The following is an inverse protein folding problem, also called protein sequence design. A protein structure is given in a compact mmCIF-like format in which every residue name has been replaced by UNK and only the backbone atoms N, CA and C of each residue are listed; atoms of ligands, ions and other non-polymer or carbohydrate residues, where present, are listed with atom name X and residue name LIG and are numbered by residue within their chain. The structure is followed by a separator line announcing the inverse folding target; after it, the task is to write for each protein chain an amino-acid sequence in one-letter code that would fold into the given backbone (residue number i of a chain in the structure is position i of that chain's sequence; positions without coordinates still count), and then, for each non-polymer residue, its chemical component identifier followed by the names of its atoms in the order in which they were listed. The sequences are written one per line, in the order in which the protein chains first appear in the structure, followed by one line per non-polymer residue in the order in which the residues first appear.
data_IF_451902391076
#
_entry.id   IF_451902391076
#
_cell.length_a   1.000
_cell.length_b   1.000
_cell.length_c   1.000
_cell.angle_alpha   90.00
_cell.angle_beta   90.00
_cell.angle_gamma   90.00
#
_symmetry.space_group_name_H-M   'P 1'
#
loop_
_entity.id
_entity.type
_entity.pdbx_description
1 polymer ?
#
# COMPACT_ATOMS: atom_id res chain seq x y z
N UNK A 1 -27.27 -47.95 -22.32
CA UNK A 1 -25.57 -46.84 -22.64
C UNK A 1 -25.98 -45.78 -21.89
N UNK A 2 -25.58 -45.90 -20.46
CA UNK A 2 -25.27 -44.27 -19.69
C UNK A 2 -24.81 -43.35 -20.16
N UNK A 3 -25.28 -42.12 -20.41
CA UNK A 3 -24.64 -40.75 -21.07
C UNK A 3 -24.37 -40.02 -19.67
N UNK A 4 -23.11 -39.91 -19.12
CA UNK A 4 -22.62 -39.41 -18.10
C UNK A 4 -22.20 -38.07 -19.11
N UNK A 5 -23.20 -36.92 -18.75
CA UNK A 5 -22.83 -35.26 -19.25
C UNK A 5 -21.84 -35.16 -17.90
N UNK A 6 -20.19 -35.25 -18.34
CA UNK A 6 -19.57 -33.69 -17.13
C UNK A 6 -19.72 -32.91 -17.78
N UNK A 7 -20.40 -32.28 -17.05
CA UNK A 7 -20.75 -30.72 -17.34
C UNK A 7 -19.15 -29.88 -15.92
N UNK A 8 -18.32 -29.65 -17.34
CA UNK A 8 -17.23 -28.79 -16.97
C UNK A 8 -17.65 -27.18 -16.20
N UNK A 9 -17.60 -27.21 -14.91
CA UNK A 9 -17.78 -26.18 -14.47
C UNK A 9 -16.56 -25.11 -14.64
N UNK A 10 -16.51 -24.31 -15.96
CA UNK A 10 -15.48 -23.36 -15.84
C UNK A 10 -15.65 -22.58 -14.84
N UNK A 11 -15.25 -22.89 -13.90
CA UNK A 11 -14.72 -21.77 -13.07
C UNK A 11 -13.91 -20.45 -13.37
N UNK A 12 -14.18 -19.35 -13.84
CA UNK A 12 -13.61 -18.54 -14.05
C UNK A 12 -12.80 -17.80 -13.33
N UNK A 13 -11.26 -18.07 -13.33
CA UNK A 13 -10.63 -17.81 -11.88
C UNK A 13 -10.56 -15.98 -12.32
N UNK A 14 -11.80 -15.47 -11.63
CA UNK A 14 -11.51 -13.71 -11.95
C UNK A 14 -10.37 -14.18 -10.24
N UNK A 15 -8.78 -13.64 -10.84
CA UNK A 15 -7.87 -12.97 -10.21
C UNK A 15 -8.20 -11.92 -10.07
N UNK A 16 -8.57 -11.72 -8.50
CA UNK A 16 -9.24 -10.38 -8.69
C UNK A 16 -7.68 -9.55 -7.96
N UNK A 17 -6.93 -8.57 -8.94
CA UNK A 17 -6.32 -7.92 -8.80
C UNK A 17 -6.81 -6.74 -7.71
N UNK A 18 -6.89 -7.20 -6.47
CA UNK A 18 -6.63 -6.65 -5.54
C UNK A 18 -5.36 -6.85 -4.89
N UNK A 19 -4.28 -5.54 -5.13
CA UNK A 19 -3.27 -5.79 -4.51
C UNK A 19 -3.38 -5.61 -3.16
N UNK A 20 -3.41 -6.96 -2.24
CA UNK A 20 -3.85 -6.96 -0.81
C UNK A 20 -2.71 -6.20 -0.75
N UNK A 21 -2.38 -5.06 -0.11
CA UNK A 21 -0.93 -4.67 0.55
C UNK A 21 -1.05 -5.57 1.50
N UNK A 22 -0.03 -6.63 1.46
CA UNK A 22 0.48 -7.85 2.29
C UNK A 22 0.91 -6.59 3.40
N UNK A 23 0.52 -7.11 4.69
CA UNK A 23 1.05 -6.76 6.10
C UNK A 23 2.59 -7.27 5.68
N UNK A 24 3.40 -6.35 6.35
CA UNK A 24 4.99 -6.54 6.39
C UNK A 24 4.60 -7.82 7.62
N UNK A 25 4.77 -9.24 6.86
CA UNK A 25 4.99 -9.95 7.50
C UNK A 25 6.35 -10.86 7.96
N UNK A 26 6.80 -10.76 9.42
CA UNK A 26 8.09 -11.40 9.71
C UNK A 26 8.08 -12.60 8.79
N UNK A 27 9.34 -12.94 8.27
CA UNK A 27 9.37 -13.74 7.18
C UNK A 27 10.65 -14.34 8.17
N UNK A 28 10.48 -15.56 8.72
CA UNK A 28 11.79 -16.39 9.32
C UNK A 28 12.85 -16.75 8.07
N UNK A 29 13.33 -15.66 7.43
CA UNK A 29 14.20 -16.07 6.39
C UNK A 29 15.98 -16.34 6.77
N UNK A 30 16.03 -17.42 6.86
CA UNK A 30 18.02 -17.36 7.43
C UNK A 30 18.51 -17.03 6.34
N UNK A 31 18.01 -16.37 4.77
CA UNK A 31 18.69 -15.60 4.14
C UNK A 31 19.26 -13.99 4.16
N UNK A 32 20.16 -13.61 4.49
CA UNK A 32 20.64 -12.53 4.19
C UNK A 32 20.32 -11.79 3.21
N UNK A 33 20.18 -12.03 1.67
CA UNK A 33 20.12 -11.23 0.82
C UNK A 33 18.31 -11.84 0.26
N UNK A 34 18.06 -12.08 1.11
CA UNK A 34 16.06 -12.01 0.94
C UNK A 34 15.47 -10.79 1.77
N UNK A 35 15.28 -10.37 0.34
CA UNK A 35 14.47 -9.16 -0.32
C UNK A 35 13.05 -8.68 0.81
N UNK A 36 13.32 -9.17 1.79
CA UNK A 36 11.76 -9.63 3.03
C UNK A 36 12.02 -8.59 4.32
N UNK A 37 12.93 -7.59 4.56
CA UNK A 37 12.48 -6.32 5.19
C UNK A 37 11.60 -5.90 3.94
N UNK A 38 10.09 -5.68 4.04
CA UNK A 38 9.37 -5.52 3.08
C UNK A 38 9.53 -4.06 1.91
N UNK A 39 9.43 -3.94 1.10
CA UNK A 39 9.58 -2.70 -0.42
C UNK A 39 10.34 -1.65 -0.11
N UNK A 40 9.78 -1.22 1.08
CA UNK A 40 10.41 0.28 1.52
C UNK A 40 10.90 0.78 2.71
N UNK A 41 12.03 -0.27 3.48
CA UNK A 41 13.24 -0.40 3.83
C UNK A 41 14.46 -0.35 2.98
N UNK A 42 15.09 0.58 3.67
CA UNK A 42 16.08 1.22 3.12
C UNK A 42 17.72 0.67 3.87
N UNK A 43 18.70 -0.23 3.13
CA UNK A 43 19.34 -0.88 3.69
C UNK A 43 20.64 -0.87 3.18
N UNK A 44 21.69 -0.84 4.22
CA UNK A 44 23.08 -0.94 3.83
C UNK A 44 23.75 -1.68 4.96
N UNK A 45 24.63 -2.71 4.10
CA UNK A 45 25.43 -3.92 4.55
C UNK A 45 27.07 -3.46 4.58
N UNK A 46 27.69 -4.23 5.69
CA UNK A 46 28.89 -3.70 6.11
C UNK A 46 29.29 -5.06 6.14
N UNK A 47 30.74 -5.10 6.64
CA UNK A 47 31.27 -6.50 6.82
C UNK A 47 30.76 -7.17 8.03
N UNK A 48 30.54 -6.14 9.23
CA UNK A 48 29.84 -6.58 10.89
C UNK A 48 28.47 -6.65 11.10
N UNK A 49 27.58 -5.56 10.10
CA UNK A 49 26.25 -5.78 10.12
C UNK A 49 25.46 -5.51 9.05
N UNK A 50 24.37 -5.67 8.79
CA UNK A 50 23.48 -4.75 7.99
C UNK A 50 22.30 -3.61 9.15
N UNK A 51 22.67 -2.70 8.30
CA UNK A 51 21.64 -2.17 8.61
C UNK A 51 20.46 -1.08 8.00
N UNK A 52 19.33 -1.37 8.78
CA UNK A 52 17.87 -1.08 7.88
C UNK A 52 17.40 0.20 8.35
N UNK A 53 16.81 1.16 7.41
CA UNK A 53 15.97 2.71 8.22
C UNK A 53 15.06 2.27 7.82
N UNK A 54 13.63 2.58 7.87
CA UNK A 54 12.57 3.42 7.54
C UNK A 54 11.78 4.15 7.91
N UNK A 55 10.48 5.03 7.12
CA UNK A 55 9.77 5.86 7.82
C UNK A 55 8.10 5.44 7.60
N UNK A 56 7.70 5.17 8.77
CA UNK A 56 6.16 4.83 7.79
C UNK A 56 5.36 5.97 8.91
N UNK A 57 4.14 6.11 8.29
CA UNK A 57 2.92 6.84 8.74
C UNK A 57 1.69 6.18 8.98
N UNK A 58 1.20 6.65 10.04
CA UNK A 58 -0.16 6.30 10.34
C UNK A 58 -1.48 7.79 10.39
N UNK A 59 -2.34 7.29 10.04
CA UNK A 59 -3.52 8.42 9.88
C UNK A 59 -4.22 8.24 11.17
N UNK A 60 -4.49 9.46 11.65
CA UNK A 60 -4.71 9.90 13.08
C UNK A 60 -6.61 10.62 12.93
N UNK A 61 -7.49 9.66 12.46
CA UNK A 61 -9.04 10.23 12.17
C UNK A 61 -9.37 11.74 13.05
N UNK A 62 -9.40 11.45 14.26
CA UNK A 62 -9.76 13.04 14.74
C UNK A 62 -9.14 14.08 14.41
N UNK A 63 -8.02 14.11 14.36
CA UNK A 63 -6.78 15.56 13.96
C UNK A 63 -7.13 15.57 12.43
N UNK A 64 -7.33 14.52 11.52
CA UNK A 64 -7.77 14.31 10.28
C UNK A 64 -5.63 14.47 9.61
N UNK A 65 -5.05 14.69 10.55
CA UNK A 65 -3.56 14.47 10.45
C UNK A 65 -2.81 12.96 10.10
N UNK A 66 -1.45 12.62 9.33
CA UNK A 66 -0.85 11.88 9.51
C UNK A 66 0.49 11.91 10.42
N UNK A 67 0.82 11.12 10.95
CA UNK A 67 1.83 10.75 12.27
C UNK A 67 2.94 9.96 11.78
N UNK A 68 4.28 9.93 11.91
CA UNK A 68 5.48 9.11 12.71
C UNK A 68 4.50 8.05 13.16
N UNK A 69 4.62 6.89 12.81
CA UNK A 69 4.60 5.55 12.75
C UNK A 69 5.57 4.64 14.88
N UNK A 70 6.32 4.66 13.48
CA UNK A 70 8.06 4.15 14.38
C UNK A 70 7.48 2.45 14.33
N UNK A 71 7.17 2.07 12.75
CA UNK A 71 7.02 0.87 12.79
C UNK A 71 7.88 -0.04 12.92
N UNK A 72 7.89 -1.15 13.79
CA UNK A 72 9.33 -2.14 13.92
C UNK A 72 9.94 -3.26 13.08
N UNK A 73 8.62 -3.39 12.02
CA UNK A 73 9.01 -4.03 10.90
C UNK A 73 7.98 -5.26 10.61
N UNK A 74 7.51 -6.23 12.03
CA UNK A 74 6.68 -7.17 11.51
C UNK A 74 4.96 -6.57 12.24
N UNK A 75 4.18 -7.29 11.84
CA UNK A 75 2.78 -8.04 12.96
C UNK A 75 1.95 -6.39 13.11
N UNK A 76 2.29 -5.64 11.73
CA UNK A 76 1.75 -4.31 12.11
C UNK A 76 0.16 -4.02 11.42
N UNK A 77 -0.73 -3.07 11.90
CA UNK A 77 -1.87 -2.95 11.00
C UNK A 77 -1.73 -2.33 9.48
N UNK A 78 -3.00 -2.21 8.89
CA UNK A 78 -2.92 -1.47 8.16
C UNK A 78 -2.79 -0.50 7.58
N UNK A 79 -3.09 0.27 9.28
CA UNK A 79 -3.13 2.25 8.78
C UNK A 79 -1.25 2.22 9.21
N UNK A 80 -0.73 2.36 8.34
CA UNK A 80 0.52 2.04 8.27
C UNK A 80 1.16 2.39 6.91
N UNK A 81 1.89 3.90 6.25
CA UNK A 81 1.78 4.22 5.43
C UNK A 81 3.73 4.34 4.86
N UNK A 82 4.07 3.77 3.75
CA UNK A 82 5.59 4.04 3.58
C UNK A 82 5.74 5.76 3.56
N UNK A 83 5.08 6.60 3.51
CA UNK A 83 5.03 7.86 2.80
C UNK A 83 4.19 9.05 4.06
N UNK A 84 4.56 10.37 4.10
CA UNK A 84 3.55 11.13 4.89
C UNK A 84 2.56 11.59 3.43
N UNK A 85 3.00 11.35 2.14
CA UNK A 85 2.46 11.67 1.11
C UNK A 85 1.29 10.69 0.71
N UNK A 86 1.98 9.49 1.03
CA UNK A 86 0.97 7.93 0.73
C UNK A 86 -0.10 8.20 1.62
N UNK A 87 -0.13 8.61 2.66
CA UNK A 87 -0.81 8.38 4.39
C UNK A 87 -2.28 9.26 4.09
N UNK A 88 -1.32 10.64 3.42
CA UNK A 88 -2.13 11.98 3.28
C UNK A 88 -3.18 11.69 1.82
N UNK A 89 -2.67 11.11 0.85
CA UNK A 89 -3.61 10.94 -0.43
C UNK A 89 -4.47 9.80 -0.07
N UNK A 90 -4.32 8.84 0.32
CA UNK A 90 -5.23 7.64 0.73
C UNK A 90 -6.14 8.11 2.08
N UNK A 91 -5.62 9.00 3.02
CA UNK A 91 -7.07 9.06 4.75
C UNK A 91 -7.13 10.53 4.47
N UNK A 92 -6.25 11.40 4.26
CA UNK A 92 -7.18 12.56 4.65
C UNK A 92 -7.89 13.10 3.14
N UNK A 93 -9.19 13.15 4.05
CA UNK A 93 -10.14 13.93 2.75
C UNK A 93 -9.64 15.23 2.70
N UNK A 94 -9.37 15.21 1.52
CA UNK A 94 -8.58 16.98 0.81
C UNK A 94 -9.24 17.85 1.83
N UNK A 95 -8.45 18.81 2.34
CA UNK A 95 -9.10 19.99 2.85
C UNK A 95 -10.00 20.92 1.85
N UNK A 96 -10.97 20.23 0.92
CA UNK A 96 -11.70 21.22 -0.17
C UNK A 96 -10.89 21.31 -0.89
N UNK A 97 -10.62 20.17 -2.12
CA UNK A 97 -10.12 20.31 -3.53
C UNK A 97 -10.17 21.83 -3.98
N UNK A 98 -9.64 22.51 -4.51
CA UNK A 98 -10.15 23.89 -4.62
C UNK A 98 -11.65 23.66 -5.48
N UNK A 99 -12.70 24.45 -6.17
CA UNK A 99 -13.43 24.60 -6.78
C UNK A 99 -12.86 24.43 -8.06
N UNK A 100 -12.03 24.77 -9.19
CA UNK A 100 -11.55 24.74 -9.86
C UNK A 100 -10.85 23.22 -10.10
N UNK A 101 -10.74 22.46 -9.37
CA UNK A 101 -10.01 21.38 -9.07
C UNK A 101 -11.14 19.81 -9.20
N UNK A 102 -12.09 20.73 -8.55
CA UNK A 102 -13.42 19.73 -8.94
C UNK A 102 -13.91 19.95 -10.13
N UNK A 103 -14.21 21.03 -10.53
CA UNK A 103 -14.83 21.35 -11.47
C UNK A 103 -13.98 20.41 -12.89
N UNK A 104 -12.80 20.75 -13.27
CA UNK A 104 -11.79 19.63 -14.42
C UNK A 104 -12.30 18.62 -13.67
N UNK A 105 -12.03 18.29 -12.37
CA UNK A 105 -12.13 16.60 -12.69
C UNK A 105 -14.02 15.96 -13.14
N UNK A 106 -14.55 17.15 -12.68
CA UNK A 106 -15.98 16.40 -13.11
C UNK A 106 -16.14 16.89 -14.51
N UNK A 107 -15.58 17.68 -15.55
CA UNK A 107 -15.24 17.73 -17.19
C UNK A 107 -14.55 16.71 -17.52
N UNK A 108 -13.22 16.38 -16.77
CA UNK A 108 -12.84 14.95 -17.33
C UNK A 108 -13.44 13.52 -17.25
N UNK A 109 -13.95 13.68 -15.80
CA UNK A 109 -14.97 12.46 -15.57
C UNK A 109 -15.94 12.37 -14.99
N UNK A 110 -17.18 12.56 -15.67
CA UNK A 110 -18.34 13.17 -15.40
C UNK A 110 -19.03 12.20 -15.19
N UNK A 111 -19.23 10.67 -15.57
CA UNK A 111 -19.33 9.67 -15.40
C UNK A 111 -18.74 8.63 -14.98
N UNK A 112 -17.62 8.62 -14.11
CA UNK A 112 -16.63 8.20 -13.55
C UNK A 112 -16.15 6.79 -14.63
N UNK A 113 -16.61 6.65 -16.16
CA UNK A 113 -15.82 5.86 -16.87
C UNK A 113 -14.43 6.28 -17.50
N UNK A 114 -13.92 5.64 -16.78
CA UNK A 114 -11.77 5.72 -16.77
C UNK A 114 -11.41 4.75 -18.05
N UNK A 115 -10.51 5.59 -19.14
CA UNK A 115 -9.93 4.78 -20.28
C UNK A 115 -9.35 2.98 -19.66
N UNK A 116 -9.68 2.55 -20.51
CA UNK A 116 -9.18 0.91 -20.63
C UNK A 116 -8.02 1.05 -20.44
N UNK A 117 -7.44 0.08 -19.39
CA UNK A 117 -6.51 -0.36 -19.08
C UNK A 117 -6.13 -1.76 -19.93
N UNK A 118 -4.90 -1.28 -21.11
CA UNK A 118 -4.45 -2.31 -22.09
C UNK A 118 -3.67 -3.16 -21.29
N UNK A 119 -3.73 -4.46 -21.43
CA UNK A 119 -3.08 -5.33 -20.53
C UNK A 119 -1.90 -5.93 -21.94
N UNK A 120 -0.83 -6.14 -21.62
CA UNK A 120 0.04 -6.03 -19.90
C UNK A 120 1.01 -4.98 -19.56
N UNK A 121 0.66 -4.54 -18.57
CA UNK A 121 1.32 -3.47 -18.38
C UNK A 121 2.88 -2.82 -18.02
N UNK A 122 3.15 -2.12 -18.36
CA UNK A 122 4.77 -2.03 -18.67
C UNK A 122 5.32 -0.80 -18.20
N UNK A 123 4.13 0.09 -17.16
CA UNK A 123 4.40 1.70 -16.78
C UNK A 123 4.74 1.24 -15.28
N UNK A 124 5.36 2.51 -15.10
CA UNK A 124 5.28 2.60 -13.47
C UNK A 124 4.54 3.75 -12.73
N UNK A 125 3.74 4.26 -13.12
CA UNK A 125 2.92 5.61 -12.64
C UNK A 125 1.91 4.84 -12.02
N UNK A 126 1.68 4.56 -10.74
CA UNK A 126 0.27 4.13 -9.74
C UNK A 126 -1.01 5.26 -9.68
N UNK A 127 -1.75 4.43 -10.56
CA UNK A 127 -3.04 5.53 -10.72
C UNK A 127 -4.70 4.75 -10.00
N UNK A 128 -5.45 5.50 -10.27
CA UNK A 128 -6.46 4.54 -9.87
C UNK A 128 -7.81 4.91 -10.87
N UNK A 129 -8.55 3.45 -11.08
CA UNK A 129 -10.19 3.72 -11.78
C UNK A 129 -11.24 2.90 -10.91
N UNK A 130 -12.20 3.58 -11.16
CA UNK A 130 -13.27 3.30 -10.93
C UNK A 130 -14.28 1.61 -11.78
N UNK A 131 -14.23 1.07 -10.92
CA UNK A 131 -15.04 -0.23 -11.62
C UNK A 131 -16.48 -0.14 -11.68
N UNK A 132 -17.09 -0.10 -12.53
CA UNK A 132 -18.74 -0.01 -12.30
C UNK A 132 -19.42 -1.34 -12.21
N UNK A 133 -18.88 -2.54 -12.20
CA UNK A 133 -19.33 -3.86 -12.04
C UNK A 133 -19.25 -3.89 -10.89
N UNK A 134 -18.39 -3.80 -10.18
CA UNK A 134 -17.83 -4.20 -8.49
C UNK A 134 -17.91 -2.97 -7.36
N UNK A 135 -18.17 -1.84 -8.26
CA UNK A 135 -18.62 -0.45 -7.38
C UNK A 135 -17.26 -0.72 -6.56
N UNK A 136 -16.32 -0.27 -7.29
CA UNK A 136 -14.89 -0.21 -6.07
C UNK A 136 -13.53 0.24 -7.06
N UNK A 137 -13.20 1.26 -6.32
CA UNK A 137 -11.51 1.89 -6.96
C UNK A 137 -10.90 1.01 -6.21
N UNK A 138 -10.07 0.53 -7.73
CA UNK A 138 -8.97 -0.02 -7.71
C UNK A 138 -7.64 0.33 -8.50
N UNK A 139 -6.46 0.12 -7.70
CA UNK A 139 -4.90 0.68 -8.62
C UNK A 139 -4.72 0.32 -9.50
N UNK A 140 -4.12 0.85 -10.68
CA UNK A 140 -3.61 0.36 -11.96
C UNK A 140 -2.18 0.90 -12.22
N UNK A 141 -1.40 0.28 -12.65
CA UNK A 141 -0.51 0.94 -13.44
C UNK A 141 0.20 1.63 -15.07
N UNK A 142 0.03 2.80 -15.50
CA UNK A 142 0.10 3.02 -16.51
C UNK A 142 1.20 3.77 -16.84
N UNK A 143 1.06 4.37 -18.55
CA UNK A 143 2.78 5.06 -18.64
C UNK A 143 2.32 6.42 -18.52
N UNK A 144 0.94 6.77 -18.79
CA UNK A 144 0.07 8.09 -19.01
C UNK A 144 -0.56 8.10 -17.44
N UNK A 145 -0.95 9.47 -16.63
CA UNK A 145 -1.59 9.18 -15.57
C UNK A 145 -2.45 10.48 -15.92
N UNK A 146 -2.81 10.72 -16.49
CA UNK A 146 -3.66 11.97 -17.10
C UNK A 146 -5.08 11.82 -16.77
N UNK A 147 -5.83 10.46 -17.25
CA UNK A 147 -6.87 9.84 -17.38
C UNK A 147 -7.23 9.17 -16.67
N UNK A 148 -7.07 9.16 -15.37
CA UNK A 148 -6.91 8.50 -14.54
C UNK A 148 -6.67 9.45 -12.79
N UNK A 149 -7.63 8.49 -11.67
CA UNK A 149 -7.38 9.20 -10.49
C UNK A 149 -5.77 8.83 -9.81
N UNK A 150 -5.04 10.57 -9.60
CA UNK A 150 -3.92 10.47 -8.91
C UNK A 150 -3.93 9.37 -7.53
N UNK A 151 -5.19 9.64 -6.69
CA UNK A 151 -5.06 8.98 -5.21
C UNK A 151 -6.64 8.03 -5.39
N UNK A 152 -6.75 7.34 -4.50
CA UNK A 152 -7.74 6.40 -4.15
C UNK A 152 -8.74 6.99 -3.50
N UNK A 153 -8.58 8.56 -2.66
CA UNK A 153 -9.36 8.64 -1.99
C UNK A 153 -10.22 10.08 -3.00
N UNK A 154 -9.71 10.64 -4.32
CA UNK A 154 -10.59 11.23 -4.86
C UNK A 154 -11.41 9.91 -6.01
N UNK A 155 -11.02 8.97 -6.18
CA UNK A 155 -11.75 8.22 -7.09
C UNK A 155 -13.13 8.25 -5.92
N UNK A 156 -12.96 7.56 -4.86
CA UNK A 156 -13.74 7.14 -4.03
C UNK A 156 -14.58 7.98 -3.79
N UNK A 157 -14.09 9.63 -3.44
CA UNK A 157 -15.14 10.67 -3.25
C UNK A 157 -16.03 11.28 -4.14
N UNK A 158 -15.38 10.86 -5.97
CA UNK A 158 -15.81 11.23 -7.15
C UNK A 158 -16.85 10.38 -7.48
N UNK A 159 -16.55 8.95 -7.41
CA UNK A 159 -17.28 7.40 -8.18
C UNK A 159 -18.18 6.63 -6.85
N UNK A 160 -17.98 7.34 -5.90
CA UNK A 160 -18.74 6.27 -4.95
C UNK A 160 -19.36 7.33 -3.64
N UNK A 161 -20.34 8.61 -4.31
CA UNK A 161 -20.86 9.51 -3.45
C UNK A 161 -21.44 9.27 -2.43
N UNK A 162 -22.63 8.11 -2.80
CA UNK A 162 -23.77 7.67 -2.00
C UNK A 162 -22.96 7.16 -0.97
N UNK A 163 -22.20 5.88 -1.02
CA UNK A 163 -21.45 4.73 -0.11
C UNK A 163 -20.17 5.23 -0.29
N UNK A 164 -19.19 6.46 -0.16
CA UNK A 164 -17.74 6.32 0.14
C UNK A 164 -17.33 5.12 0.81
N UNK A 165 -17.12 4.31 -0.08
CA UNK A 165 -15.99 2.95 0.88
C UNK A 165 -15.51 3.43 2.04
N UNK A 166 -16.03 3.27 3.73
CA UNK A 166 -14.96 3.94 4.48
C UNK A 166 -14.07 3.35 3.88
N UNK A 167 -12.76 4.20 3.84
CA UNK A 167 -11.18 3.74 3.74
C UNK A 167 -10.63 3.05 4.99
N UNK A 168 -11.33 1.74 4.80
CA UNK A 168 -11.03 0.94 6.25
C UNK A 168 -9.51 1.44 7.12
N UNK A 169 -8.03 1.27 5.96
CA UNK A 169 -7.22 1.34 5.85
C UNK A 169 -7.06 2.32 7.11
N UNK A 170 -7.69 3.60 7.30
CA UNK A 170 -7.27 4.99 7.66
C UNK A 170 -8.01 5.21 9.44
N UNK A 171 -9.10 4.26 9.34
CA UNK A 171 -9.92 3.80 10.61
C UNK A 171 -9.25 2.86 11.59
N UNK A 172 -8.29 1.79 11.01
CA UNK A 172 -7.45 0.86 11.59
C UNK A 172 -7.32 1.17 13.05
N UNK A 173 -6.82 0.62 13.86
CA UNK A 173 -5.89 1.28 14.74
C UNK A 173 -4.26 0.74 14.38
N UNK A 174 -3.92 1.86 14.72
CA UNK A 174 -2.11 1.83 14.80
C UNK A 174 -1.43 0.96 16.13
N UNK A 175 -0.72 0.12 15.25
CA UNK A 175 0.24 -0.58 15.91
C UNK A 175 1.77 -0.37 15.62
N UNK A 176 3.05 0.00 16.13
CA UNK A 176 4.34 -0.09 16.34
C UNK A 176 4.60 -1.86 15.49
N UNK A 177 4.03 -2.68 15.93
CA UNK A 177 4.13 -3.96 15.33
C UNK A 177 5.40 -4.80 16.65
N UNK A 178 6.66 -5.33 15.70
CA UNK A 178 7.45 -5.70 16.69
C UNK A 178 9.08 -5.95 15.56
N UNK A 179 9.71 -5.94 16.18
CA UNK A 179 11.22 -6.28 15.30
C UNK A 179 11.14 -7.59 14.76
N UNK A 180 11.47 -7.90 13.72
CA UNK A 180 12.22 -9.17 12.84
C UNK A 180 12.90 -9.89 14.07
N UNK A 181 12.84 -11.64 13.89
CA UNK A 181 13.84 -11.86 14.61
C UNK A 181 15.17 -12.19 14.37
N UNK A 182 16.29 -11.50 15.60
CA UNK A 182 17.50 -11.53 14.96
C UNK A 182 17.71 -9.87 14.57
N UNK A 183 16.91 -9.19 14.43
CA UNK A 183 17.10 -7.69 14.57
C UNK A 183 16.69 -6.74 15.77
N UNK A 184 17.89 -5.56 15.98
CA UNK A 184 17.57 -5.14 16.91
C UNK A 184 16.82 -3.73 16.53
N UNK A 185 15.95 -3.22 16.72
CA UNK A 185 14.96 -2.44 15.76
C UNK A 185 14.77 -0.82 17.57
N UNK A 186 14.95 0.11 16.99
CA UNK A 186 15.27 1.38 17.85
C UNK A 186 14.21 2.74 16.95
N UNK A 187 13.36 3.50 17.28
CA UNK A 187 12.76 4.49 17.16
C UNK A 187 13.72 5.59 17.35
N UNK A 188 13.95 6.47 16.62
CA UNK A 188 14.26 7.65 16.41
C UNK A 188 13.23 8.72 16.08
N UNK A 189 12.68 9.25 17.25
CA UNK A 189 11.23 10.06 16.73
C UNK A 189 12.31 11.42 16.53
N UNK A 190 12.97 12.28 16.65
CA UNK A 190 13.28 13.10 16.38
C UNK A 190 14.09 12.82 14.29
N UNK A 191 14.56 12.25 14.35
CA UNK A 191 14.65 12.12 12.77
C UNK A 191 13.52 11.40 12.05
N UNK A 192 12.52 10.71 12.77
CA UNK A 192 11.43 10.21 12.29
C UNK A 192 11.71 8.82 11.41
N UNK A 193 12.83 7.84 12.12
CA UNK A 193 12.75 6.92 11.80
C UNK A 193 12.85 5.41 12.42
N UNK A 194 12.63 4.33 12.32
CA UNK A 194 13.03 3.19 12.31
C UNK A 194 14.31 2.64 11.75
N UNK A 195 15.27 2.17 12.97
CA UNK A 195 16.21 1.66 12.51
C UNK A 195 16.83 0.76 13.15
N UNK A 196 16.64 -0.79 12.31
CA UNK A 196 17.10 -1.83 12.45
C UNK A 196 18.22 -2.44 12.13
N UNK A 197 19.43 -2.78 12.98
CA UNK A 197 20.38 -3.32 12.76
C UNK A 197 20.38 -4.72 12.98
N UNK A 198 20.98 -5.90 11.96
CA UNK A 198 21.25 -7.19 11.72
C UNK A 198 22.71 -7.15 12.00
N UNK A 199 23.61 -7.58 13.22
CA UNK A 199 24.44 -8.33 13.12
C UNK A 199 24.97 -9.34 12.41
N UNK A 200 26.54 -9.70 11.82
CA UNK A 200 26.74 -10.69 10.87
C UNK A 200 27.08 -11.80 11.96
N UNK A 201 26.90 -13.06 11.51
CA UNK A 201 26.94 -14.45 12.08
C UNK A 201 28.80 -14.05 12.51
N UNK A 202 28.71 -14.14 14.18
CA UNK A 202 30.55 -14.21 13.89
C UNK A 202 30.88 -15.48 12.97
N UNK A 203 32.21 -15.16 12.21
CA UNK A 203 32.46 -16.33 11.30
C UNK A 203 33.71 -17.22 12.28
N UNK A 204 33.11 -18.29 13.18
CA UNK A 204 33.34 -19.20 13.92
C UNK A 204 34.40 -20.17 13.08
N UNK A 205 35.31 -19.71 12.52
CA UNK A 205 36.74 -20.66 11.92
C UNK A 205 36.72 -21.62 13.01
N UNK A 206 36.26 -22.56 12.99
CA UNK A 206 36.32 -24.07 13.28
C UNK A 206 37.69 -24.40 12.86
#
# INVERSE_FOLDING_TARGET
MNFYTASLFLASAITVLGESIEKPQCINSTNPDDKKMSKFWICEKNATATTCRRRDYYYDPPSQMCYFLGFMGCNGTKNNFPSLYECAAHCRMAATLSPYAIDRFKRIFPNCTMKPVQRPEKGGIRRFVYNSTSKRCHPVLVNNGDDYFPDINSCVKFCQPENPKELKRCHAEKTVGEAPQGWECTVDREAQYTICVKEAAADTCK
#
